data_IF_738821548354
#
_entry.id   IF_738821548354
#
_cell.length_a   1.000
_cell.length_b   1.000
_cell.length_c   1.000
_cell.angle_alpha   90.00
_cell.angle_beta   90.00
_cell.angle_gamma   90.00
#
_symmetry.space_group_name_H-M   'P 1'
#
loop_
_entity.id
_entity.type
_entity.pdbx_description
1 polymer ?
#
# COMPACT_ATOMS: atom_id res chain seq x y z
N UNK A 1 -1.71 -0.44 5.85
CA UNK A 1 -2.60 0.27 6.64
C UNK A 1 -3.51 -0.40 7.83
N UNK A 2 -3.83 -1.69 7.89
CA UNK A 2 -4.13 -2.62 8.95
C UNK A 2 -3.10 -2.24 10.60
N UNK A 3 -2.07 -1.88 10.47
CA UNK A 3 -0.87 -2.00 11.67
C UNK A 3 -0.93 -0.89 12.19
N UNK A 4 -2.09 0.35 11.69
CA UNK A 4 -1.79 1.53 12.27
C UNK A 4 -3.36 1.53 13.13
N UNK A 5 -3.35 1.81 14.60
CA UNK A 5 -4.19 1.72 15.50
C UNK A 5 -5.42 3.51 15.04
N UNK A 6 -4.58 4.45 14.81
CA UNK A 6 -5.53 5.35 14.53
C UNK A 6 -5.55 6.05 13.05
N UNK A 7 -6.62 6.43 13.03
CA UNK A 7 -7.31 7.15 11.69
C UNK A 7 -6.09 8.32 10.86
N UNK A 8 -5.64 8.70 12.03
CA UNK A 8 -3.84 9.57 10.62
C UNK A 8 -3.10 8.54 11.03
N UNK A 9 -3.07 7.33 11.58
CA UNK A 9 -1.87 6.77 11.48
C UNK A 9 -1.91 5.83 10.00
N UNK A 10 -3.60 5.38 9.56
CA UNK A 10 -3.95 4.72 8.47
C UNK A 10 -3.86 5.43 7.30
N UNK A 11 -4.14 6.96 7.39
CA UNK A 11 -3.93 7.72 6.52
C UNK A 11 -2.82 8.29 5.89
N UNK A 12 -1.81 8.34 6.69
CA UNK A 12 -0.06 8.53 6.88
C UNK A 12 0.48 7.07 5.76
N UNK A 13 -0.33 5.95 6.39
CA UNK A 13 0.10 4.55 5.34
C UNK A 13 -0.31 4.41 4.03
N UNK A 14 -1.43 4.92 4.16
CA UNK A 14 -1.86 5.48 2.60
C UNK A 14 -1.26 6.65 1.93
N UNK A 15 -0.73 7.61 2.64
CA UNK A 15 -0.61 8.51 1.73
C UNK A 15 1.08 7.83 1.63
N UNK A 16 1.71 7.60 2.23
CA UNK A 16 2.86 6.39 2.15
C UNK A 16 3.04 5.45 0.72
N UNK A 17 1.93 4.74 0.67
CA UNK A 17 1.62 3.87 -0.50
C UNK A 17 1.67 4.48 -1.86
N UNK A 18 0.65 5.92 -1.95
CA UNK A 18 0.42 6.53 -3.27
C UNK A 18 2.09 7.41 -3.64
N UNK A 19 2.17 8.18 -2.84
CA UNK A 19 3.99 8.08 -3.03
C UNK A 19 4.90 7.06 -3.70
N UNK A 20 4.91 5.87 -3.32
CA UNK A 20 5.71 4.96 -3.71
C UNK A 20 5.18 4.87 -5.11
N UNK A 21 4.22 4.56 -5.44
CA UNK A 21 3.17 4.51 -6.64
C UNK A 21 3.48 5.49 -7.79
N UNK A 22 3.30 6.93 -7.36
CA UNK A 22 3.79 8.10 -7.93
C UNK A 22 5.65 7.82 -8.68
N UNK A 23 6.17 7.84 -7.74
CA UNK A 23 7.76 7.41 -7.53
C UNK A 23 7.88 6.63 -8.74
N UNK A 24 7.15 5.24 -8.56
CA UNK A 24 7.36 4.01 -9.92
C UNK A 24 6.55 4.37 -11.31
N UNK A 25 6.09 5.35 -11.17
CA UNK A 25 5.02 5.47 -12.02
C UNK A 25 6.01 6.85 -13.17
N UNK A 26 6.63 7.83 -12.43
CA UNK A 26 7.41 8.79 -13.01
C UNK A 26 8.51 8.09 -14.56
N UNK A 27 8.44 8.53 -15.20
CA UNK A 27 9.38 7.90 -16.29
C UNK A 27 10.22 9.41 -16.69
N UNK A 28 11.71 8.84 -17.21
CA UNK A 28 12.54 9.82 -17.61
C UNK A 28 12.72 11.51 -17.16
N UNK A 29 12.39 11.50 -16.37
CA UNK A 29 12.43 13.16 -15.54
C UNK A 29 11.15 13.72 -15.54
N UNK A 30 10.26 13.15 -16.02
CA UNK A 30 8.45 13.62 -15.66
C UNK A 30 8.15 13.36 -14.27
N UNK A 31 7.48 14.67 -13.50
CA UNK A 31 6.43 13.75 -12.80
C UNK A 31 5.37 12.76 -12.68
N UNK A 32 4.96 11.97 -12.21
CA UNK A 32 3.75 11.60 -12.65
C UNK A 32 2.44 12.07 -12.49
N UNK A 33 2.06 12.26 -13.27
CA UNK A 33 0.39 12.62 -13.34
C UNK A 33 -0.79 12.01 -12.55
N UNK A 34 -1.73 12.62 -11.96
CA UNK A 34 -2.59 12.18 -11.39
C UNK A 34 -3.59 11.16 -12.32
N UNK A 35 -3.40 11.25 -13.39
CA UNK A 35 -3.49 10.02 -14.58
C UNK A 35 -2.78 9.24 -14.59
N UNK A 36 -2.03 9.07 -14.05
CA UNK A 36 -0.73 7.88 -13.60
C UNK A 36 -1.19 7.34 -12.17
N UNK A 37 -1.52 7.97 -11.21
CA UNK A 37 -1.46 7.49 -10.12
C UNK A 37 -2.96 6.65 -10.13
N UNK A 38 -4.45 7.08 -10.51
CA UNK A 38 -5.22 5.82 -10.26
C UNK A 38 -5.26 4.79 -10.95
N UNK A 39 -4.97 4.01 -12.23
CA UNK A 39 -4.76 3.22 -12.66
C UNK A 39 -3.74 2.18 -11.71
N UNK A 40 -2.73 2.93 -11.30
CA UNK A 40 -1.52 2.13 -10.35
C UNK A 40 -2.23 1.81 -9.20
N UNK A 41 -3.08 2.58 -8.45
CA UNK A 41 -3.44 2.32 -7.16
C UNK A 41 -4.24 1.08 -7.48
N UNK A 42 -5.21 1.28 -8.18
CA UNK A 42 -5.95 0.16 -8.58
C UNK A 42 -5.28 -1.44 -8.96
N UNK A 43 -4.20 -0.98 -9.41
CA UNK A 43 -3.26 -2.55 -9.56
C UNK A 43 -2.75 -3.06 -8.19
N UNK A 44 -2.17 -2.09 -7.27
CA UNK A 44 -1.25 -1.57 -6.20
C UNK A 44 -2.80 -2.77 -5.56
N UNK A 45 -3.85 -2.07 -5.28
CA UNK A 45 -4.72 -2.88 -4.40
C UNK A 45 -5.05 -4.20 -5.16
N UNK A 46 -5.21 -4.43 -6.13
CA UNK A 46 -5.57 -5.36 -6.36
C UNK A 46 -4.68 -6.65 -6.25
N UNK A 47 -3.18 -6.18 -6.34
CA UNK A 47 -2.14 -6.96 -5.94
C UNK A 47 -1.70 -7.32 -4.51
N UNK A 48 -1.88 -6.33 -3.94
CA UNK A 48 -1.69 -6.49 -2.44
C UNK A 48 -2.57 -7.02 -1.57
N UNK A 49 -3.83 -6.87 -1.92
CA UNK A 49 -4.96 -7.32 -1.37
C UNK A 49 -5.01 -6.97 0.30
N UNK A 50 -4.88 -5.97 0.57
CA UNK A 50 -4.69 -5.38 1.95
C UNK A 50 -6.09 -6.25 2.87
N UNK A 51 -5.71 -7.01 4.33
CA UNK A 51 -6.36 -7.54 4.91
C UNK A 51 -7.51 -5.98 5.38
N UNK A 52 -8.94 -6.31 5.20
CA UNK A 52 -10.10 -5.96 6.17
C UNK A 52 -9.69 -4.57 5.19
N UNK A 53 -9.44 -4.08 4.02
CA UNK A 53 -9.97 -3.09 3.12
C UNK A 53 -11.19 -2.02 3.85
N UNK A 54 -12.19 -2.74 3.37
CA UNK A 54 -13.14 -2.33 3.18
C UNK A 54 -13.53 -1.38 4.84
N UNK A 55 -13.24 -2.21 5.64
CA UNK A 55 -13.16 -2.26 7.00
C UNK A 55 -12.23 -1.05 7.68
N UNK A 56 -11.12 -0.82 6.93
CA UNK A 56 -10.54 0.17 7.61
C UNK A 56 -10.88 1.61 6.62
N UNK A 57 -11.10 1.70 5.89
CA UNK A 57 -11.30 2.83 5.06
C UNK A 57 -12.29 3.37 5.96
N UNK A 58 -13.73 2.71 5.90
CA UNK A 58 -14.81 2.40 7.13
C UNK A 58 -14.74 3.32 8.14
N UNK A 59 -13.36 2.73 9.11
CA UNK A 59 -13.16 3.28 10.03
C UNK A 59 -12.57 4.81 9.69
N UNK A 60 -11.22 4.68 9.07
CA UNK A 60 -10.72 6.32 8.49
C UNK A 60 -12.17 7.13 8.34
N UNK A 61 -13.22 7.14 7.69
CA UNK A 61 -14.41 7.84 7.00
C UNK A 61 -14.88 8.14 8.33
N UNK A 62 -15.44 6.97 9.31
CA UNK A 62 -16.13 7.19 10.61
C UNK A 62 -15.29 8.60 11.57
N UNK A 63 -13.94 8.05 11.74
CA UNK A 63 -12.90 8.28 13.40
C UNK A 63 -12.37 9.76 12.83
N UNK A 64 -11.87 9.76 11.96
CA UNK A 64 -11.18 10.88 11.18
C UNK A 64 -11.75 12.23 11.17
N UNK A 65 -11.09 13.27 11.56
CA UNK A 65 -11.30 14.69 11.86
C UNK A 65 -12.11 15.10 9.96
N UNK A 66 -13.11 15.32 9.75
CA UNK A 66 -13.51 16.06 9.09
C UNK A 66 -12.74 17.53 8.34
N UNK A 67 -12.12 18.06 9.02
CA UNK A 67 -11.15 18.99 8.29
C UNK A 67 -9.87 18.39 7.83
N UNK A 68 -9.77 17.22 8.16
CA UNK A 68 -8.09 16.77 8.02
C UNK A 68 -8.44 15.70 6.57
N UNK A 69 -9.81 15.60 6.71
CA UNK A 69 -10.09 14.15 5.80
C UNK A 69 -10.11 15.34 4.23
N UNK A 70 -10.94 16.49 4.27
CA UNK A 70 -11.52 17.56 3.38
C UNK A 70 -10.44 18.52 3.16
N UNK A 71 -9.42 18.31 3.28
CA UNK A 71 -8.07 19.13 3.35
C UNK A 71 -6.55 18.87 3.19
N UNK A 72 -6.20 18.93 2.18
CA UNK A 72 -4.43 18.72 1.77
C UNK A 72 -4.06 17.38 1.16
N UNK A 73 -3.25 16.67 1.12
CA UNK A 73 -2.55 15.70 0.28
C UNK A 73 -3.49 14.30 0.65
N UNK A 74 -2.89 14.54 2.17
CA UNK A 74 -3.92 13.02 2.83
C UNK A 74 -4.85 12.99 2.12
N UNK A 75 -6.18 13.88 2.33
CA UNK A 75 -7.31 13.36 1.56
C UNK A 75 -7.70 13.32 0.16
N UNK A 76 -7.14 13.60 -0.50
CA UNK A 76 -6.71 13.16 -1.96
C UNK A 76 -6.47 11.65 -1.65
N UNK A 77 -5.06 11.38 -1.59
CA UNK A 77 -5.26 10.41 -1.95
C UNK A 77 -5.88 9.04 -1.02
N UNK A 78 -6.64 9.40 0.01
CA UNK A 78 -7.59 8.44 0.72
C UNK A 78 -9.01 8.36 -0.12
N UNK A 79 -9.07 9.50 -1.07
CA UNK A 79 -10.50 9.97 -2.14
C UNK A 79 -9.85 8.58 -3.07
N UNK A 80 -9.09 8.82 -4.01
CA UNK A 80 -8.16 7.94 -5.02
C UNK A 80 -8.31 6.61 -4.29
N UNK A 81 -8.07 6.16 -3.04
CA UNK A 81 -8.08 4.76 -2.68
C UNK A 81 -9.36 4.46 -2.53
N UNK A 82 -10.46 5.43 -1.89
CA UNK A 82 -12.36 4.84 -2.53
C UNK A 82 -12.59 4.77 -3.56
N UNK A 83 -11.74 5.77 -4.27
CA UNK A 83 -12.24 5.61 -6.10
C UNK A 83 -11.74 4.06 -6.85
N UNK A 84 -10.48 3.83 -6.17
CA UNK A 84 -9.95 2.45 -6.33
C UNK A 84 -10.40 0.94 -5.64
N UNK A 85 -11.26 1.63 -4.72
CA UNK A 85 -12.03 0.02 -4.21
C UNK A 85 -13.04 0.05 -4.84
N UNK A 86 -14.10 0.89 -5.15
CA UNK A 86 -15.72 0.99 -5.82
C UNK A 86 -15.36 0.82 -7.23
N UNK A 87 -14.30 1.04 -7.85
CA UNK A 87 -13.44 0.38 -9.02
C UNK A 87 -13.48 -0.83 -8.98
N UNK A 88 -12.86 -1.92 -8.59
CA UNK A 88 -12.43 -3.09 -8.45
C UNK A 88 -14.31 -3.50 -7.97
N UNK A 89 -14.69 -3.19 -7.16
CA UNK A 89 -15.99 -3.84 -6.66
C UNK A 89 -17.41 -3.68 -8.02
N UNK A 90 -17.27 -2.56 -8.85
CA UNK A 90 -17.94 -2.62 -10.12
C UNK A 90 -17.59 -3.10 -11.38
N UNK A 91 -16.05 -3.84 -11.19
CA UNK A 91 -15.36 -3.74 -12.38
C UNK A 91 -16.31 -4.65 -13.15
N UNK A 92 -15.95 -4.47 -14.79
CA UNK A 92 -16.66 -5.15 -15.61
C UNK A 92 -15.75 -5.20 -16.92
N UNK A 93 -16.30 -6.08 -17.97
CA UNK A 93 -15.44 -6.00 -18.84
C UNK A 93 -15.26 -4.45 -19.99
N UNK A 94 -16.07 -4.27 -19.90
CA UNK A 94 -16.07 -2.83 -20.87
C UNK A 94 -15.26 -1.87 -20.18
N UNK A 95 -15.06 -1.86 -18.63
CA UNK A 95 -14.54 -1.21 -17.77
C UNK A 95 -12.60 -1.91 -18.30
N UNK A 96 -12.25 -2.73 -18.74
CA UNK A 96 -11.15 -3.16 -19.28
C UNK A 96 -10.59 -3.41 -20.16
N UNK A 97 -11.99 -3.12 -21.40
CA UNK A 97 -11.62 -2.65 -22.40
C UNK A 97 -11.61 -4.00 -23.37
N UNK A 98 -12.02 -5.14 -22.62
CA UNK A 98 -12.19 -6.61 -22.95
C UNK A 98 -14.04 -7.24 -23.77
N UNK A 99 -13.51 -8.33 -24.42
CA UNK A 99 -15.01 -8.89 -24.72
C UNK A 99 -15.28 -9.53 -23.22
N UNK A 100 -16.86 -9.53 -22.97
CA UNK A 100 -17.28 -10.60 -22.05
C UNK A 100 -16.89 -11.61 -22.09
N UNK A 101 -16.96 -12.46 -23.40
CA UNK A 101 -16.64 -14.01 -23.13
C UNK A 101 -15.27 -14.43 -22.63
N UNK A 102 -14.37 -13.86 -22.45
CA UNK A 102 -12.79 -13.38 -22.42
C UNK A 102 -12.68 -13.45 -20.83
N UNK A 103 -13.49 -12.23 -20.17
CA UNK A 103 -13.46 -11.42 -19.19
C UNK A 103 -13.93 -13.12 -18.20
N UNK A 104 -15.22 -13.66 -18.51
CA UNK A 104 -16.01 -14.84 -17.70
C UNK A 104 -14.62 -15.79 -18.10
N UNK A 105 -14.25 -16.29 -18.91
CA UNK A 105 -13.36 -16.88 -18.49
C UNK A 105 -11.73 -16.53 -17.81
N UNK A 106 -11.43 -15.15 -17.87
CA UNK A 106 -10.53 -15.37 -16.22
C UNK A 106 -11.36 -15.10 -15.08
N UNK A 107 -12.17 -14.99 -14.95
CA UNK A 107 -12.94 -14.91 -13.27
C UNK A 107 -13.14 -16.23 -13.08
N UNK A 108 -13.34 -17.23 -14.05
CA UNK A 108 -13.92 -18.74 -14.12
C UNK A 108 -12.58 -19.26 -13.70
N UNK A 109 -11.24 -19.05 -13.89
CA UNK A 109 -9.89 -19.41 -13.65
C UNK A 109 -9.88 -19.45 -12.34
N UNK A 110 -9.19 -20.59 -11.34
CA UNK A 110 -8.70 -21.11 -10.51
C UNK A 110 -7.69 -19.57 -9.93
N UNK A 111 -8.00 -19.21 -9.02
CA UNK A 111 -7.24 -18.32 -8.30
C UNK A 111 -5.49 -18.81 -8.32
N UNK A 112 -5.21 -20.06 -8.10
CA UNK A 112 -3.79 -20.61 -8.03
C UNK A 112 -3.15 -20.79 -9.06
N UNK A 113 -3.89 -20.75 -10.17
CA UNK A 113 -2.57 -20.51 -11.45
C UNK A 113 -2.31 -19.57 -12.03
N UNK A 114 -2.84 -17.92 -11.94
CA UNK A 114 -2.16 -16.96 -12.44
C UNK A 114 -2.07 -16.89 -10.98
N UNK A 115 -1.29 -17.06 -9.56
CA UNK A 115 -1.04 -16.03 -8.56
C UNK A 115 0.58 -16.52 -8.03
N UNK A 116 0.30 -17.68 -8.80
CA UNK A 116 2.08 -18.33 -7.73
C UNK A 116 3.61 -17.48 -7.84
N UNK A 117 3.59 -17.12 -9.13
CA UNK A 117 4.75 -16.07 -9.38
C UNK A 117 4.80 -15.08 -8.40
N UNK A 118 3.44 -14.16 -8.50
CA UNK A 118 3.38 -12.76 -8.28
C UNK A 118 3.36 -12.95 -6.59
N UNK A 119 2.68 -13.94 -6.01
CA UNK A 119 2.53 -14.46 -4.28
C UNK A 119 3.98 -14.80 -4.29
N UNK A 120 4.35 -15.62 -4.98
CA UNK A 120 6.28 -15.53 -4.15
C UNK A 120 7.06 -14.42 -4.36
N UNK A 121 7.00 -13.44 -5.13
CA UNK A 121 7.77 -12.43 -5.54
C UNK A 121 7.41 -11.41 -4.52
N UNK A 122 6.16 -10.94 -4.07
CA UNK A 122 5.44 -10.82 -3.04
C UNK A 122 6.19 -11.14 -1.92
N UNK A 123 6.00 -12.69 -1.31
CA UNK A 123 6.68 -13.33 0.16
C UNK A 123 7.93 -13.24 -0.02
N UNK A 124 9.07 -12.73 -1.40
CA UNK A 124 10.11 -12.47 -0.96
C UNK A 124 10.82 -11.08 -0.80
N UNK A 125 10.29 -10.35 -1.24
CA UNK A 125 10.28 -8.95 -0.88
C UNK A 125 9.79 -8.57 0.73
N UNK A 126 8.93 -8.56 0.97
CA UNK A 126 8.00 -9.42 2.68
C UNK A 126 9.18 -9.76 3.40
N UNK A 127 9.80 -10.23 2.99
CA UNK A 127 10.82 -11.26 3.95
C UNK A 127 12.37 -10.21 3.40
N UNK A 128 12.62 -9.77 2.54
CA UNK A 128 13.69 -9.18 2.29
C UNK A 128 13.83 -7.65 3.18
N UNK A 129 12.24 -7.28 3.05
CA UNK A 129 12.00 -5.99 3.91
C UNK A 129 12.19 -6.02 5.54
N UNK A 130 11.79 -7.20 5.96
CA UNK A 130 11.41 -7.30 7.35
C UNK A 130 13.38 -7.93 7.41
N UNK A 131 14.02 -8.45 6.87
CA UNK A 131 14.93 -9.11 7.19
C UNK A 131 15.80 -7.64 7.25
N UNK A 132 15.79 -6.42 6.52
CA UNK A 132 16.56 -5.01 6.99
C UNK A 132 15.59 -4.17 7.91
N UNK A 133 14.66 -4.57 7.97
CA UNK A 133 14.20 -3.84 9.42
C UNK A 133 14.38 -4.52 11.09
N UNK A 134 14.70 -5.32 10.73
CA UNK A 134 15.24 -6.23 12.10
C UNK A 134 16.97 -5.43 11.62
N UNK A 135 17.34 -6.02 10.59
CA UNK A 135 19.17 -5.01 10.69
C UNK A 135 19.58 -3.84 11.08
N UNK A 136 18.47 -3.09 10.91
CA UNK A 136 18.22 -1.88 11.27
C UNK A 136 17.80 -1.57 12.70
N UNK A 137 17.40 -2.67 13.24
CA UNK A 137 16.63 -2.56 14.67
C UNK A 137 18.33 -3.45 15.54
N UNK A 138 18.59 -4.29 15.07
CA UNK A 138 20.10 -5.08 15.18
C UNK A 138 21.29 -3.59 16.02
N UNK A 139 21.88 -3.21 14.55
CA UNK A 139 22.38 -2.08 14.59
C UNK A 139 22.43 -1.04 15.85
N UNK A 140 21.21 -0.94 15.83
CA UNK A 140 20.95 0.16 16.56
C UNK A 140 20.78 0.05 18.44
N UNK A 141 20.05 -1.75 18.49
CA UNK A 141 20.91 -2.28 19.70
C UNK A 141 22.02 -1.99 20.28
N UNK A 142 23.27 -2.65 19.11
CA UNK A 142 24.03 -2.74 18.99
C UNK A 142 25.27 -1.28 19.44
N UNK A 143 24.93 -0.79 19.27
CA UNK A 143 25.25 0.64 19.64
C UNK A 143 24.72 1.60 20.48
N UNK A 144 23.58 1.24 21.32
CA UNK A 144 23.21 1.36 22.32
C UNK A 144 23.72 0.64 23.62
N UNK A 145 24.07 -0.46 23.01
CA UNK A 145 24.80 -1.30 24.21
C UNK A 145 26.67 -1.21 24.36
N UNK A 146 27.21 -0.45 23.18
CA UNK A 146 28.55 -0.08 22.95
C UNK A 146 28.28 1.38 23.61
N UNK A 147 27.29 2.37 23.77
CA UNK A 147 27.81 3.25 24.65
C UNK A 147 27.31 3.05 26.06
N UNK A 148 26.56 2.26 26.26
CA UNK A 148 26.17 1.18 27.74
C UNK A 148 27.44 1.00 28.31
N UNK A 149 28.22 0.59 27.75
CA UNK A 149 29.49 0.07 27.86
C UNK A 149 30.58 0.90 28.14
N UNK A 150 30.42 1.88 27.35
CA UNK A 150 31.57 2.82 27.18
C UNK A 150 31.15 4.69 28.61
N UNK A 151 30.06 4.11 29.32
CA UNK A 151 29.46 4.74 30.48
C UNK A 151 29.88 4.22 30.75
N UNK A 152 29.68 2.16 31.51
CA UNK A 152 30.52 1.95 32.73
C UNK A 152 31.83 1.71 32.85
N UNK A 153 32.85 2.08 31.58
CA UNK A 153 34.15 2.13 32.03
C UNK A 153 34.67 3.26 32.62
N UNK A 154 33.72 4.57 32.58
CA UNK A 154 33.93 5.83 32.92
C UNK A 154 33.73 5.58 34.29
N UNK A 155 33.36 4.87 35.07
CA UNK A 155 32.74 4.82 36.88
C UNK A 155 34.28 4.34 37.25
#
# INVERSE_FOLDING_TARGET
MDSAASPGGKLRQVRRCCRHVLALCGRDGAPASADDLLPALIFTVLKANPPRLVSNINFVTRFCNAQRLMTGEGGYYFTNLCCAVSFIENLTAESLNMDKKEFDCYMAMPASIGGSSWAAALLLCGVEREANEQRAAAQKAREQLQDLQHRADRL
#
